data_IF_074094954784
#
_entry.id   IF_074094954784
#
_cell.length_a   1.000
_cell.length_b   1.000
_cell.length_c   1.000
_cell.angle_alpha   90.00
_cell.angle_beta   90.00
_cell.angle_gamma   90.00
#
_symmetry.space_group_name_H-M   'P 1'
#
loop_
_entity.id
_entity.type
_entity.pdbx_description
1 polymer ?
#
# COMPACT_ATOMS: atom_id res chain seq x y z
N UNK A 1 -1.62 29.27 -4.51
CA UNK A 1 -0.41 28.73 -4.19
C UNK A 1 -0.89 27.55 -2.93
N UNK A 2 -0.76 26.23 -3.34
CA UNK A 2 -0.83 25.16 -1.72
C UNK A 2 -0.04 25.51 -1.04
N UNK A 3 -0.48 25.36 0.23
CA UNK A 3 0.17 25.50 1.22
C UNK A 3 1.69 25.29 2.07
N UNK A 4 2.11 23.91 1.10
CA UNK A 4 3.25 23.42 0.79
C UNK A 4 4.00 24.35 0.32
N UNK A 5 3.81 24.59 -1.29
CA UNK A 5 4.69 25.93 -1.66
C UNK A 5 4.75 27.28 -0.84
N UNK A 6 3.80 27.61 -0.63
CA UNK A 6 4.26 28.96 0.67
C UNK A 6 4.63 28.36 2.00
N UNK A 7 4.97 27.80 2.26
CA UNK A 7 5.42 27.13 3.73
C UNK A 7 7.00 27.13 3.13
N UNK A 8 7.02 26.31 1.73
CA UNK A 8 8.96 26.23 1.37
C UNK A 8 9.45 27.72 0.80
N UNK A 9 8.04 28.84 0.23
CA UNK A 9 9.09 29.74 0.01
C UNK A 9 8.95 31.10 0.96
N UNK A 10 8.10 30.50 2.10
CA UNK A 10 8.36 31.75 3.54
C UNK A 10 9.36 31.12 4.21
N UNK A 11 10.18 30.26 3.82
CA UNK A 11 11.21 29.74 4.82
C UNK A 11 12.36 30.76 4.53
N UNK A 12 13.18 30.99 6.21
CA UNK A 12 14.14 31.61 5.57
C UNK A 12 15.61 30.75 5.24
N UNK A 13 15.53 29.50 4.94
CA UNK A 13 16.71 28.74 4.50
C UNK A 13 16.26 28.78 3.01
N UNK A 14 15.24 29.10 2.70
CA UNK A 14 14.78 29.09 0.92
C UNK A 14 15.51 30.12 0.37
N UNK A 15 15.28 32.08 1.25
CA UNK A 15 15.40 33.06 0.97
C UNK A 15 17.33 32.89 0.76
N UNK A 16 18.12 32.63 2.09
CA UNK A 16 19.62 31.78 2.33
C UNK A 16 20.19 31.37 0.82
N UNK A 17 19.81 30.56 0.09
CA UNK A 17 19.89 29.39 -0.67
C UNK A 17 19.54 30.04 -2.05
N UNK A 18 18.80 30.88 -2.27
CA UNK A 18 18.10 31.39 -3.53
C UNK A 18 19.49 32.67 -3.60
N UNK A 19 19.81 33.07 -2.92
CA UNK A 19 21.23 34.13 -2.92
C UNK A 19 22.85 32.93 -3.98
N UNK A 20 22.60 32.17 -3.94
CA UNK A 20 23.47 30.96 -4.10
C UNK A 20 23.28 30.94 -5.81
N UNK A 21 24.48 31.27 -6.30
CA UNK A 21 24.55 31.31 -8.10
C UNK A 21 24.13 29.54 -8.72
N UNK A 22 24.42 28.52 -7.92
CA UNK A 22 24.14 27.08 -8.13
C UNK A 22 22.78 27.08 -8.22
N UNK A 23 21.80 27.65 -6.92
CA UNK A 23 20.30 27.94 -7.07
C UNK A 23 19.54 28.50 -8.17
N UNK A 24 20.19 29.11 -9.00
CA UNK A 24 19.75 30.15 -9.90
C UNK A 24 19.48 29.47 -11.26
N UNK A 25 20.68 28.49 -11.17
CA UNK A 25 20.95 27.61 -12.39
C UNK A 25 19.81 26.20 -12.03
N UNK A 26 19.79 25.96 -10.96
CA UNK A 26 19.16 24.70 -10.67
C UNK A 26 16.78 25.13 -10.78
N UNK A 27 16.95 26.18 -10.48
CA UNK A 27 15.39 26.52 -10.06
C UNK A 27 14.94 26.74 -12.03
N UNK A 28 15.71 27.52 -13.00
CA UNK A 28 15.58 27.28 -14.17
C UNK A 28 15.73 25.81 -14.76
N UNK A 29 15.70 24.87 -14.26
CA UNK A 29 15.12 23.50 -14.58
C UNK A 29 14.19 22.97 -13.94
N UNK A 30 13.59 23.58 -13.14
CA UNK A 30 12.82 22.88 -12.13
C UNK A 30 11.29 23.77 -12.51
N UNK A 31 10.55 22.77 -13.08
CA UNK A 31 9.35 23.60 -13.41
C UNK A 31 8.12 23.36 -12.31
N UNK A 32 8.16 24.62 -11.73
CA UNK A 32 7.61 24.61 -10.24
C UNK A 32 5.96 24.54 -10.91
N UNK A 33 5.23 23.18 -10.31
CA UNK A 33 3.43 23.24 -9.73
C UNK A 33 3.04 24.67 -8.49
N UNK A 34 2.05 24.76 -9.01
CA UNK A 34 1.55 26.05 -8.28
C UNK A 34 1.27 25.39 -6.65
N UNK A 35 1.35 24.06 -6.59
CA UNK A 35 0.74 23.29 -5.50
C UNK A 35 1.74 22.49 -4.96
N UNK A 36 3.06 22.19 -5.34
CA UNK A 36 4.27 21.26 -4.89
C UNK A 36 5.54 22.48 -5.34
N UNK A 37 6.16 22.41 -3.88
CA UNK A 37 7.63 22.86 -4.68
C UNK A 37 8.32 21.68 -4.59
N UNK A 38 9.39 21.95 -6.73
CA UNK A 38 10.06 21.36 -6.96
C UNK A 38 9.08 20.65 -8.21
N UNK A 39 9.30 19.47 -8.77
CA UNK A 39 9.26 18.90 -9.95
C UNK A 39 8.58 17.62 -9.49
N UNK A 40 7.45 17.55 -9.99
CA UNK A 40 6.72 16.31 -9.89
C UNK A 40 6.07 15.98 -11.53
N UNK A 41 6.71 14.56 -11.71
CA UNK A 41 6.73 14.30 -13.45
C UNK A 41 6.37 12.95 -13.36
N UNK A 42 6.19 11.94 -14.36
CA UNK A 42 5.70 11.18 -14.66
C UNK A 42 6.99 10.35 -15.71
N UNK A 43 7.72 9.38 -14.89
CA UNK A 43 8.52 8.90 -16.05
C UNK A 43 8.51 7.42 -16.23
N UNK A 44 8.80 6.74 -17.49
CA UNK A 44 8.55 5.42 -17.82
C UNK A 44 9.74 4.77 -17.14
N UNK A 45 9.37 3.32 -16.77
CA UNK A 45 10.43 2.69 -15.79
C UNK A 45 11.22 2.06 -16.76
N UNK A 46 12.54 1.76 -16.87
CA UNK A 46 13.46 0.67 -17.07
C UNK A 46 12.99 -0.39 -16.89
N UNK A 47 11.98 -1.18 -17.45
CA UNK A 47 11.76 -2.71 -17.81
C UNK A 47 12.43 -3.87 -18.47
N UNK A 48 12.61 -4.97 -17.84
CA UNK A 48 12.88 -5.90 -18.68
C UNK A 48 12.02 -6.69 -19.73
N UNK A 49 12.13 -6.99 -21.12
CA UNK A 49 11.61 -7.36 -22.11
C UNK A 49 10.64 -8.34 -21.84
N UNK A 50 10.69 -9.40 -21.11
CA UNK A 50 9.63 -9.83 -20.15
C UNK A 50 8.44 -9.06 -19.52
N UNK A 51 8.56 -8.12 -18.72
CA UNK A 51 8.28 -7.53 -18.26
C UNK A 51 7.77 -6.46 -19.03
N UNK A 52 7.97 -5.93 -20.12
CA UNK A 52 7.17 -5.23 -21.26
C UNK A 52 5.63 -5.85 -21.69
N UNK A 53 6.10 -6.99 -22.11
CA UNK A 53 4.95 -7.98 -22.53
C UNK A 53 3.87 -8.28 -21.52
N UNK A 54 4.23 -8.21 -20.43
CA UNK A 54 3.34 -8.47 -19.10
C UNK A 54 2.43 -7.06 -19.11
N UNK A 55 3.35 -5.90 -19.18
CA UNK A 55 2.62 -4.75 -19.07
C UNK A 55 1.28 -3.95 -20.23
N UNK A 56 1.93 -4.82 -21.79
CA UNK A 56 0.98 -4.75 -22.87
C UNK A 56 -0.34 -5.08 -22.79
N UNK A 57 -0.26 -6.52 -21.67
CA UNK A 57 -1.65 -6.89 -21.79
C UNK A 57 -2.54 -6.18 -20.58
N UNK A 58 -3.75 -5.15 -21.51
CA UNK A 58 -4.48 -4.32 -20.91
C UNK A 58 -5.43 -5.13 -19.60
N UNK A 59 -5.00 -6.58 -19.86
CA UNK A 59 -5.91 -7.16 -18.96
C UNK A 59 -5.40 -7.86 -17.61
N UNK A 60 -3.84 -7.84 -17.73
CA UNK A 60 -2.82 -8.08 -16.70
C UNK A 60 -2.94 -7.34 -15.56
N UNK A 61 -2.17 -8.17 -14.53
CA UNK A 61 -1.77 -7.19 -12.96
C UNK A 61 -0.68 -6.05 -13.19
N UNK A 62 -0.02 -6.36 -14.42
CA UNK A 62 0.94 -5.40 -14.20
C UNK A 62 0.71 -4.34 -15.49
N UNK A 63 -0.39 -4.16 -16.24
CA UNK A 63 -0.61 -3.49 -16.75
C UNK A 63 0.07 -2.09 -16.48
N UNK A 64 -0.16 -1.65 -15.24
CA UNK A 64 0.52 -0.22 -15.01
C UNK A 64 1.35 -0.32 -14.96
N UNK A 65 2.43 -1.28 -14.58
CA UNK A 65 3.65 -1.07 -13.85
C UNK A 65 5.07 -0.10 -14.04
N UNK A 66 5.02 -0.21 -15.65
CA UNK A 66 5.44 0.83 -16.26
C UNK A 66 5.78 2.19 -15.63
N UNK A 67 4.74 2.67 -15.46
CA UNK A 67 4.55 4.17 -14.78
C UNK A 67 5.19 4.35 -13.33
N UNK A 68 6.23 5.23 -13.45
CA UNK A 68 7.17 5.67 -12.22
C UNK A 68 6.93 7.39 -11.45
N UNK A 69 6.63 7.18 -10.29
CA UNK A 69 6.24 9.18 -10.01
C UNK A 69 7.83 9.41 -10.14
N UNK A 70 8.23 10.29 -10.44
CA UNK A 70 9.46 11.32 -9.91
C UNK A 70 9.72 12.49 -9.57
N UNK A 71 10.08 12.71 -8.19
CA UNK A 71 10.11 13.74 -7.91
C UNK A 71 11.74 14.05 -7.51
N UNK A 72 11.57 15.52 -7.76
CA UNK A 72 12.82 16.37 -7.43
C UNK A 72 12.83 16.98 -6.41
N UNK A 73 13.34 16.83 -5.68
CA UNK A 73 13.18 17.81 -4.88
C UNK A 73 14.30 19.50 -4.55
N UNK A 74 13.40 20.56 -4.37
CA UNK A 74 14.54 21.52 -4.56
C UNK A 74 15.17 21.71 -2.93
N UNK A 75 16.64 22.24 -3.31
CA UNK A 75 17.04 22.69 -1.70
C UNK A 75 16.40 23.53 -1.46
N UNK A 76 16.60 22.95 0.00
CA UNK A 76 16.80 22.08 1.15
C UNK A 76 16.43 20.96 1.37
N UNK A 77 15.52 20.92 0.30
CA UNK A 77 14.39 19.86 0.96
C UNK A 77 15.17 17.78 0.17
N UNK A 78 15.94 18.33 -0.65
CA UNK A 78 17.12 17.28 -1.02
C UNK A 78 17.77 16.60 -0.06
N UNK A 79 17.97 17.47 0.80
CA UNK A 79 18.80 17.16 2.34
C UNK A 79 18.05 15.91 3.34
N UNK A 80 16.49 16.28 2.93
CA UNK A 80 15.79 15.12 3.99
C UNK A 80 15.21 14.15 3.10
N UNK A 81 14.89 14.59 1.81
CA UNK A 81 14.16 13.66 0.49
C UNK A 81 15.31 13.27 -0.35
N UNK A 82 15.95 11.92 0.45
CA UNK A 82 17.07 11.13 -0.19
C UNK A 82 16.76 10.08 -1.57
N UNK A 83 17.63 9.68 -2.64
CA UNK A 83 17.38 9.52 -3.60
C UNK A 83 16.93 7.88 -3.37
N UNK A 84 17.22 7.42 -1.97
CA UNK A 84 17.03 5.93 -1.23
C UNK A 84 15.62 6.06 -0.63
N UNK A 85 15.08 7.57 -0.24
CA UNK A 85 13.83 7.16 0.13
C UNK A 85 12.63 7.52 -1.70
N UNK A 86 13.37 7.78 -2.40
CA UNK A 86 12.23 8.14 -3.15
C UNK A 86 12.03 6.75 -4.25
N UNK A 87 13.26 5.54 -4.13
CA UNK A 87 13.01 4.47 -4.53
C UNK A 87 12.57 3.95 -3.75
N UNK A 88 11.95 3.95 -2.33
CA UNK A 88 11.20 3.50 -1.24
C UNK A 88 9.79 4.07 -1.95
N UNK A 89 9.03 5.20 -1.71
CA UNK A 89 8.15 5.91 -2.71
C UNK A 89 7.65 5.03 -4.15
N UNK A 90 8.79 4.82 -5.14
CA UNK A 90 8.62 4.04 -5.93
C UNK A 90 7.75 2.38 -6.00
N UNK A 91 8.89 2.10 -4.74
CA UNK A 91 7.72 0.51 -4.54
C UNK A 91 6.01 0.52 -4.13
N UNK A 92 6.42 1.53 -3.21
CA UNK A 92 5.19 1.93 -2.78
C UNK A 92 4.11 1.85 -4.21
N UNK A 93 4.45 3.27 -4.54
CA UNK A 93 3.65 3.29 -5.51
C UNK A 93 3.40 2.22 -6.63
N UNK A 94 3.92 1.57 -7.29
CA UNK A 94 3.83 0.22 -7.82
C UNK A 94 2.79 -0.64 -6.87
N UNK A 95 2.48 -1.09 -6.29
CA UNK A 95 1.55 -1.82 -5.38
C UNK A 95 0.35 -1.33 -4.98
N UNK A 96 0.39 0.37 -5.04
CA UNK A 96 -1.05 1.01 -4.69
C UNK A 96 -1.33 1.01 -5.90
N UNK A 97 -1.16 1.09 -7.19
CA UNK A 97 -1.45 0.87 -8.45
C UNK A 97 -2.23 -0.26 -9.04
N UNK A 98 -1.66 -1.34 -8.68
CA UNK A 98 -2.27 -2.90 -8.53
C UNK A 98 -3.12 -3.02 -7.77
N UNK A 99 -3.28 -2.15 -6.40
CA UNK A 99 -4.51 -2.54 -5.54
C UNK A 99 -5.27 -1.31 -5.92
N UNK A 100 -5.48 -0.37 -6.64
CA UNK A 100 -6.37 0.51 -6.94
C UNK A 100 -6.95 -0.18 -8.07
N UNK A 101 -6.15 -0.88 -9.33
CA UNK A 101 -6.82 -1.64 -10.44
C UNK A 101 -7.47 -2.89 -9.96
N UNK A 102 -7.29 -3.38 -8.84
CA UNK A 102 -8.17 -4.48 -8.26
C UNK A 102 -9.52 -4.18 -7.60
N UNK A 103 -9.54 -2.63 -7.27
CA UNK A 103 -10.36 -2.17 -6.94
C UNK A 103 -11.29 -2.02 -7.85
N UNK A 104 -11.12 -1.11 -8.71
CA UNK A 104 -11.64 -1.12 -9.97
C UNK A 104 -12.05 -1.91 -10.84
N UNK A 105 -11.79 -3.14 -10.73
CA UNK A 105 -11.97 -4.63 -11.69
C UNK A 105 -13.24 -4.93 -10.84
N UNK A 106 -13.15 -5.20 -9.48
CA UNK A 106 -13.81 -5.79 -8.44
C UNK A 106 -15.30 -4.86 -8.33
N UNK A 107 -15.29 -3.60 -8.15
CA UNK A 107 -16.26 -2.96 -8.55
C UNK A 107 -17.12 -2.43 -10.09
N UNK A 108 -16.39 -2.81 -10.70
CA UNK A 108 -16.59 -2.22 -12.01
C UNK A 108 -17.13 -3.54 -12.95
N UNK A 109 -15.78 -4.29 -13.40
CA UNK A 109 -15.48 -5.15 -13.83
C UNK A 109 -16.59 -6.86 -13.86
N UNK A 110 -16.45 -6.52 -12.27
CA UNK A 110 -17.41 -8.04 -12.33
C UNK A 110 -19.08 -8.08 -12.63
N UNK A 111 -19.79 -9.11 -12.93
CA UNK A 111 -20.93 -8.51 -13.00
C UNK A 111 -22.07 -8.55 -11.63
N UNK A 112 -22.64 -7.84 -11.89
CA UNK A 112 -23.51 -7.12 -10.59
C UNK A 112 -24.56 -8.43 -10.37
N UNK A 113 -25.04 -9.14 -11.15
CA UNK A 113 -25.83 -10.42 -10.60
C UNK A 113 -25.13 -11.67 -10.70
N UNK A 114 -23.63 -12.09 -11.12
CA UNK A 114 -23.71 -13.27 -11.29
C UNK A 114 -23.87 -12.91 -12.94
N UNK A 115 -23.21 -14.60 -13.22
CA UNK A 115 -23.35 -15.40 -14.16
C UNK A 115 -25.20 -15.92 -14.36
N UNK A 116 -25.86 -16.29 -15.19
CA UNK A 116 -26.99 -16.79 -14.56
C UNK A 116 -27.05 -18.08 -14.83
N UNK A 117 -27.43 -19.16 -14.44
CA UNK A 117 -27.40 -20.48 -14.20
C UNK A 117 -26.18 -21.03 -13.05
N UNK A 118 -25.15 -20.01 -12.95
CA UNK A 118 -24.16 -20.76 -12.15
C UNK A 118 -24.17 -19.32 -10.89
N UNK A 119 -24.83 -20.29 -9.27
CA UNK A 119 -24.61 -19.73 -8.16
C UNK A 119 -23.21 -19.26 -7.44
N UNK A 120 -22.11 -20.07 -8.10
CA UNK A 120 -20.58 -19.93 -7.72
C UNK A 120 -20.02 -18.85 -8.21
N UNK A 121 -20.53 -18.21 -9.28
CA UNK A 121 -20.40 -16.89 -9.83
C UNK A 121 -20.80 -15.69 -9.03
N UNK A 122 -21.67 -15.82 -8.34
CA UNK A 122 -21.95 -14.60 -7.10
C UNK A 122 -20.97 -14.86 -6.41
N UNK A 123 -21.03 -16.22 -5.43
CA UNK A 123 -20.54 -16.51 -4.35
C UNK A 123 -18.65 -16.01 -5.02
N UNK A 124 -18.47 -16.12 -6.11
CA UNK A 124 -17.45 -15.85 -6.35
C UNK A 124 -16.83 -14.14 -6.52
N UNK A 125 -17.95 -13.77 -6.84
CA UNK A 125 -17.85 -12.14 -6.88
C UNK A 125 -17.83 -11.02 -5.61
N UNK A 126 -18.59 -12.14 -4.28
CA UNK A 126 -19.00 -11.52 -3.16
C UNK A 126 -17.35 -11.70 -2.59
N UNK A 127 -16.90 -12.94 -2.53
CA UNK A 127 -15.66 -13.20 -1.50
C UNK A 127 -14.21 -12.42 -2.71
N UNK A 128 -14.59 -12.27 -4.00
CA UNK A 128 -13.53 -11.54 -4.34
C UNK A 128 -13.61 -10.15 -3.98
N UNK A 129 -14.89 -9.26 -3.76
CA UNK A 129 -14.28 -8.29 -3.30
C UNK A 129 -14.44 -8.03 -1.99
N UNK A 130 -14.59 -8.94 -0.83
CA UNK A 130 -14.54 -8.59 0.02
C UNK A 130 -12.89 -8.79 0.38
N UNK A 131 -12.21 -10.11 0.11
CA UNK A 131 -11.01 -9.97 0.22
C UNK A 131 -9.88 -8.74 -0.73
N UNK A 132 -10.23 -8.26 -1.91
CA UNK A 132 -9.48 -7.00 -2.14
C UNK A 132 -9.69 -5.76 -1.30
N UNK A 133 -11.10 -5.74 -0.75
CA UNK A 133 -11.73 -4.78 -0.03
C UNK A 133 -10.72 -4.89 1.50
N UNK A 134 -10.50 -5.72 1.45
CA UNK A 134 -10.11 -6.06 3.05
C UNK A 134 -8.46 -5.99 3.01
N UNK A 135 -7.94 -6.45 2.09
CA UNK A 135 -6.21 -6.00 1.74
C UNK A 135 -6.26 -4.75 1.47
N UNK A 136 -7.12 -4.30 0.85
CA UNK A 136 -6.69 -2.58 0.48
C UNK A 136 -6.98 -1.42 1.82
N UNK A 137 -8.02 -2.08 2.17
CA UNK A 137 -8.46 -0.92 3.58
C UNK A 137 -6.79 -1.59 4.92
N UNK A 138 -6.54 -2.73 5.11
CA UNK A 138 -5.03 -3.02 5.71
C UNK A 138 -3.85 -1.85 5.23
N UNK A 139 -3.84 -1.96 3.85
CA UNK A 139 -2.74 -1.30 3.18
C UNK A 139 -2.93 0.03 3.37
N UNK A 140 -3.94 0.82 3.04
CA UNK A 140 -4.35 2.14 3.03
C UNK A 140 -4.40 2.87 4.65
N UNK A 141 -5.14 1.92 5.19
CA UNK A 141 -5.12 2.36 6.74
C UNK A 141 -4.12 1.77 8.07
N UNK A 142 -3.83 0.72 8.01
CA UNK A 142 -2.87 0.04 8.56
C UNK A 142 -1.32 0.33 8.47
N UNK A 143 -1.73 0.50 7.01
CA UNK A 143 0.15 0.08 6.69
C UNK A 143 0.56 1.60 6.43
N UNK A 144 -0.58 2.63 5.93
CA UNK A 144 0.11 3.70 5.48
C UNK A 144 -0.32 4.80 6.55
N UNK A 145 -1.81 4.61 6.73
CA UNK A 145 -1.88 5.55 7.34
C UNK A 145 -1.59 5.67 9.11
N UNK A 146 -1.25 4.65 9.95
CA UNK A 146 -1.04 4.74 11.37
C UNK A 146 0.23 4.99 11.23
N UNK A 147 0.75 4.29 10.53
CA UNK A 147 2.45 4.24 10.69
C UNK A 147 3.03 5.75 9.91
N UNK A 148 2.41 6.63 9.37
CA UNK A 148 2.48 7.94 8.77
C UNK A 148 2.01 9.11 10.09
N UNK A 149 0.98 8.44 10.15
CA UNK A 149 0.75 9.33 11.64
C UNK A 149 1.34 9.72 12.80
N UNK A 150 1.88 8.37 12.74
CA UNK A 150 3.20 8.20 13.76
C UNK A 150 4.19 8.91 13.33
N UNK A 151 4.18 9.55 12.54
CA UNK A 151 5.73 10.13 12.34
C UNK A 151 4.94 11.74 12.04
N UNK A 152 3.97 12.22 12.04
CA UNK A 152 3.24 13.40 11.65
C UNK A 152 3.32 13.48 13.20
N UNK A 153 3.00 12.86 14.48
CA UNK A 153 2.69 13.03 15.26
C UNK A 153 4.55 13.41 16.11
N UNK A 154 5.55 12.30 15.70
CA UNK A 154 6.80 12.82 15.52
C UNK A 154 7.36 14.55 15.57
N UNK A 155 7.55 14.90 14.52
CA UNK A 155 7.34 16.08 13.75
C UNK A 155 6.75 16.85 14.84
N UNK A 156 5.66 16.90 14.89
CA UNK A 156 4.51 18.00 15.79
C UNK A 156 5.53 18.37 16.77
N UNK A 157 5.64 16.70 17.99
CA UNK A 157 6.83 16.82 19.04
C UNK A 157 8.00 17.92 18.82
N UNK A 158 8.43 17.51 17.76
CA UNK A 158 10.09 18.19 17.04
C UNK A 158 9.23 19.24 17.04
N UNK A 159 8.34 20.25 16.71
CA UNK A 159 7.72 21.52 16.13
C UNK A 159 7.73 22.07 17.67
N UNK A 160 6.63 21.26 18.57
CA UNK A 160 6.56 21.78 20.33
C UNK A 160 7.71 22.26 20.51
N UNK A 161 8.48 21.20 20.68
CA UNK A 161 9.80 21.79 21.54
C UNK A 161 10.60 22.76 21.35
N UNK A 162 10.97 22.90 19.57
CA UNK A 162 11.31 23.79 18.86
C UNK A 162 10.44 25.26 19.21
N UNK A 163 9.34 25.53 19.45
CA UNK A 163 8.53 26.54 19.80
C UNK A 163 9.04 27.22 20.99
N UNK A 164 9.22 26.39 22.03
CA UNK A 164 8.93 26.04 23.58
C UNK A 164 10.45 26.92 23.78
N UNK A 165 11.52 25.94 23.17
CA UNK A 165 12.43 26.58 22.89
C UNK A 165 13.05 28.32 22.54
N UNK A 166 12.60 28.66 21.79
CA UNK A 166 12.14 29.61 21.13
C UNK A 166 11.75 30.84 21.99
N UNK A 167 10.87 30.45 22.83
CA UNK A 167 10.05 31.37 23.91
C UNK A 167 10.48 31.30 25.16
N UNK A 168 11.70 30.53 25.29
CA UNK A 168 11.89 30.32 26.65
C UNK A 168 13.42 31.24 26.49
N UNK A 169 13.98 30.64 25.27
CA UNK A 169 15.55 31.78 25.13
C UNK A 169 15.15 33.49 24.92
N UNK A 170 13.73 34.34 25.02
CA UNK A 170 13.35 35.37 25.13
C UNK A 170 13.62 35.86 26.45
N UNK A 171 13.39 34.85 27.51
CA UNK A 171 13.80 35.19 29.13
C UNK A 171 15.09 34.70 29.79
N UNK A 172 16.18 35.64 29.12
CA UNK A 172 17.02 36.10 30.23
C UNK A 172 18.79 35.10 30.05
N UNK A 173 18.12 33.94 30.14
CA UNK A 173 19.25 32.91 30.12
C UNK A 173 19.21 31.58 29.20
N UNK A 174 18.57 31.11 28.42
CA UNK A 174 18.40 30.07 27.98
C UNK A 174 19.78 29.50 27.19
N UNK A 175 20.07 28.04 27.31
CA UNK A 175 20.74 27.48 26.97
C UNK A 175 20.42 26.65 25.11
N UNK A 176 20.29 27.30 24.33
CA UNK A 176 20.40 26.81 23.61
C UNK A 176 21.06 25.64 23.04
N UNK A 177 19.77 24.41 22.48
CA UNK A 177 20.27 23.40 22.47
C UNK A 177 20.03 22.54 23.63
N UNK A 178 18.90 22.60 24.70
CA UNK A 178 18.36 22.06 25.86
C UNK A 178 17.15 21.52 25.37
N UNK A 179 16.34 21.97 24.57
CA UNK A 179 15.29 20.71 24.95
C UNK A 179 15.11 20.37 23.00
N UNK A 180 15.74 20.89 21.92
CA UNK A 180 15.85 19.96 20.73
C UNK A 180 17.19 19.77 20.06
N UNK A 181 17.85 18.83 20.97
CA UNK A 181 19.43 18.20 20.46
C UNK A 181 19.31 17.16 18.92
N UNK A 182 17.98 17.23 18.41
CA UNK A 182 17.67 16.73 17.18
C UNK A 182 17.64 17.52 15.98
N UNK A 183 18.83 17.20 15.39
CA UNK A 183 19.13 18.40 14.14
C UNK A 183 17.99 17.38 13.06
N UNK A 184 18.59 18.00 11.38
CA UNK A 184 18.11 17.67 10.07
C UNK A 184 18.70 16.39 10.23
N UNK A 185 19.62 15.56 10.51
CA UNK A 185 19.54 14.16 10.16
C UNK A 185 18.62 13.44 11.38
N UNK A 186 18.49 13.54 11.91
CA UNK A 186 17.24 13.00 12.87
C UNK A 186 15.75 13.02 12.37
N UNK A 187 15.41 14.02 11.40
CA UNK A 187 14.30 14.08 10.73
C UNK A 187 14.52 13.51 9.63
N UNK A 188 15.92 13.42 8.80
CA UNK A 188 15.74 12.71 7.66
C UNK A 188 15.63 10.74 8.06
N UNK A 189 16.71 10.47 9.38
CA UNK A 189 16.53 8.87 9.76
C UNK A 189 15.17 8.85 10.42
N UNK A 190 14.22 9.79 10.69
CA UNK A 190 12.68 9.39 11.06
C UNK A 190 12.19 9.16 10.20
N UNK A 191 12.57 9.68 8.91
CA UNK A 191 11.08 9.61 7.32
C UNK A 191 12.05 8.19 6.87
N UNK A 192 13.25 8.14 6.75
CA UNK A 192 13.33 6.48 6.23
C UNK A 192 13.16 5.53 6.93
N UNK A 193 13.07 5.56 8.63
CA UNK A 193 12.78 4.55 9.39
C UNK A 193 10.81 4.77 8.86
N UNK A 194 10.26 5.99 9.26
CA UNK A 194 8.44 5.24 8.92
C UNK A 194 8.80 5.10 7.44
N UNK A 195 9.25 5.29 6.14
CA UNK A 195 9.18 4.18 5.00
C UNK A 195 9.85 2.57 5.08
N UNK A 196 10.57 2.86 5.74
CA UNK A 196 10.97 0.76 6.18
C UNK A 196 9.41 0.55 7.16
N UNK A 197 8.94 0.93 7.98
CA UNK A 197 7.80 0.35 8.34
C UNK A 197 6.42 0.74 7.54
N UNK A 198 6.46 1.15 6.37
CA UNK A 198 5.54 1.50 5.45
C UNK A 198 5.80 0.10 4.30
N UNK A 199 7.01 -0.05 3.94
CA UNK A 199 7.18 -0.94 3.36
C UNK A 199 7.29 -2.15 3.76
N UNK A 200 7.52 -2.68 5.10
CA UNK A 200 7.34 -3.91 6.51
C UNK A 200 5.44 -3.84 6.40
N UNK A 201 4.95 -2.95 6.32
CA UNK A 201 3.43 -3.06 6.26
C UNK A 201 2.56 -3.33 5.11
N UNK A 202 3.44 -2.67 4.34
CA UNK A 202 2.70 -3.55 2.91
C UNK A 202 3.46 -4.94 2.36
N UNK A 203 4.16 -5.51 2.65
CA UNK A 203 4.61 -6.73 2.38
C UNK A 203 5.59 -6.75 1.64
N UNK A 204 6.49 -5.68 1.25
CA UNK A 204 7.36 -5.32 0.40
C UNK A 204 8.83 -6.01 0.61
N UNK A 205 8.63 -6.25 1.94
CA UNK A 205 10.35 -6.31 2.06
C UNK A 205 10.14 -8.24 1.48
N UNK A 206 12.01 -8.31 1.58
CA UNK A 206 12.39 -9.61 1.11
C UNK A 206 11.28 -10.70 1.62
N UNK A 207 11.58 -10.66 2.94
CA UNK A 207 10.87 -12.36 3.68
C UNK A 207 9.76 -12.50 3.59
N UNK A 208 8.81 -11.03 3.00
CA UNK A 208 7.12 -11.32 2.97
C UNK A 208 7.15 -11.51 1.22
N UNK A 209 8.25 -12.13 0.64
CA UNK A 209 8.28 -12.05 -1.07
C UNK A 209 7.54 -13.48 -1.24
N UNK A 210 7.23 -14.28 -1.09
CA UNK A 210 6.37 -15.49 -0.88
C UNK A 210 4.98 -15.18 -0.42
N UNK A 211 4.79 -14.28 0.36
CA UNK A 211 3.20 -13.88 0.85
C UNK A 211 2.67 -12.88 -0.40
N UNK A 212 3.68 -11.94 -0.84
CA UNK A 212 2.93 -10.67 -1.72
C UNK A 212 2.93 -12.06 -3.08
N UNK A 213 3.73 -12.59 -3.60
CA UNK A 213 3.65 -13.85 -4.38
C UNK A 213 2.31 -14.65 -4.58
N UNK A 214 1.98 -14.70 -3.20
CA UNK A 214 0.51 -15.35 -3.03
C UNK A 214 -0.72 -14.35 -3.05
N UNK A 215 -0.37 -13.06 -3.02
CA UNK A 215 -1.09 -12.00 -3.26
C UNK A 215 -1.61 -11.77 -4.81
N UNK A 216 -0.28 -11.55 -5.32
CA UNK A 216 -0.83 -11.58 -6.77
C UNK A 216 -1.36 -12.74 -7.65
N UNK A 217 -0.81 -13.95 -7.38
CA UNK A 217 -1.66 -14.90 -7.72
C UNK A 217 -3.00 -15.15 -7.33
N UNK A 218 -3.35 -14.64 -6.65
CA UNK A 218 -5.20 -14.30 -6.36
C UNK A 218 -5.68 -13.57 -6.94
N UNK A 219 -4.80 -12.13 -7.31
CA UNK A 219 -4.90 -10.94 -8.07
C UNK A 219 -5.49 -11.58 -9.34
N UNK A 220 -4.41 -12.43 -9.98
CA UNK A 220 -4.94 -12.57 -11.34
C UNK A 220 -5.63 -14.08 -11.55
N UNK A 221 -6.03 -14.40 -10.38
CA UNK A 221 -7.41 -16.22 -10.75
C UNK A 221 -8.91 -14.70 -10.67
N UNK A 222 -8.60 -13.25 -10.25
CA UNK A 222 -9.49 -12.26 -10.26
C UNK A 222 -9.84 -12.60 -10.99
N UNK A 223 -8.80 -12.01 -11.57
CA UNK A 223 -8.61 -10.69 -13.47
C UNK A 223 -9.69 -11.90 -14.12
N UNK A 224 -8.24 -12.99 -14.36
CA UNK A 224 -9.02 -13.88 -15.31
C UNK A 224 -10.24 -14.87 -15.27
N UNK A 225 -11.08 -14.24 -14.18
CA UNK A 225 -12.79 -14.58 -14.03
C UNK A 225 -12.85 -13.55 -14.56
N UNK A 226 -12.80 -11.90 -14.39
CA UNK A 226 -13.54 -10.45 -14.46
C UNK A 226 -13.15 -11.04 -16.08
N UNK A 227 -12.34 -10.99 -16.76
CA UNK A 227 -11.98 -11.26 -17.87
C UNK A 227 -12.80 -11.86 -18.86
N UNK A 228 -13.12 -13.22 -18.14
CA UNK A 228 -14.12 -14.43 -18.60
C UNK A 228 -15.66 -13.67 -18.46
N UNK A 229 -15.90 -13.53 -17.85
CA UNK A 229 -16.95 -12.92 -17.29
C UNK A 229 -17.59 -11.50 -18.28
N UNK A 230 -16.30 -11.08 -18.80
CA UNK A 230 -17.14 -9.60 -19.52
C UNK A 230 -16.92 -10.32 -20.92
N UNK A 231 -16.04 -11.01 -21.47
CA UNK A 231 -16.30 -12.19 -22.83
C UNK A 231 -17.55 -12.30 -22.55
N UNK A 232 -18.46 -13.53 -22.03
CA UNK A 232 -19.62 -13.74 -22.07
C UNK A 232 -20.66 -12.98 -21.87
N UNK A 233 -20.46 -11.96 -21.21
CA UNK A 233 -21.68 -10.17 -21.59
C UNK A 233 -21.34 -9.67 -22.82
N UNK A 234 -19.88 -9.60 -23.66
CA UNK A 234 -19.82 -9.10 -25.04
C UNK A 234 -20.18 -10.27 -26.21
N UNK A 235 -19.98 -11.70 -25.92
CA UNK A 235 -20.48 -12.72 -26.66
C UNK A 235 -21.84 -12.99 -26.80
N UNK A 236 -22.76 -12.72 -25.75
CA UNK A 236 -24.42 -13.02 -25.42
C UNK A 236 -24.91 -11.82 -25.88
N UNK A 237 -24.11 -10.67 -27.26
CA UNK A 237 -24.86 -9.93 -27.55
C UNK A 237 -26.04 -9.06 -27.77
N UNK A 238 -26.58 -8.59 -26.95
CA UNK A 238 -27.34 -7.53 -27.08
C UNK A 238 -28.99 -7.63 -26.92
N UNK A 239 -29.40 -9.20 -27.26
CA UNK A 239 -30.53 -9.37 -27.10
C UNK A 239 -30.72 -9.96 -25.56
N UNK A 240 -32.34 -9.51 -25.38
CA UNK A 240 -32.62 -10.06 -23.97
C UNK A 240 -32.74 -11.88 -23.77
N UNK A 241 -32.49 -12.50 -24.09
CA UNK A 241 -32.79 -14.02 -23.87
C UNK A 241 -31.50 -13.94 -23.10
N UNK A 242 -31.72 -14.44 -21.73
CA UNK A 242 -30.93 -14.66 -20.99
C UNK A 242 -30.14 -16.56 -21.49
N UNK A 243 -28.80 -16.52 -22.11
CA UNK A 243 -28.48 -16.90 -22.78
C UNK A 243 -27.76 -18.00 -21.36
N UNK A 244 -28.24 -19.19 -21.48
CA UNK A 244 -27.72 -20.13 -20.03
C UNK A 244 -26.13 -20.03 -20.57
N UNK A 245 -25.66 -20.04 -19.37
CA UNK A 245 -23.97 -20.22 -19.26
C UNK A 245 -24.07 -21.53 -19.96
N UNK A 246 -23.02 -22.00 -20.89
CA UNK A 246 -22.90 -23.53 -21.49
C UNK A 246 -22.19 -24.17 -19.80
N UNK A 247 -22.85 -25.84 -19.61
CA UNK A 247 -22.35 -27.07 -18.88
C UNK A 247 -20.77 -26.63 -18.71
N UNK A 248 -20.36 -26.70 -20.10
CA UNK A 248 -18.59 -26.73 -19.61
C UNK A 248 -18.26 -25.34 -18.94
N UNK A 249 -18.41 -24.23 -19.40
CA UNK A 249 -18.61 -22.69 -18.83
C UNK A 249 -18.36 -22.63 -17.24
N UNK A 250 -19.72 -23.62 -16.99
CA UNK A 250 -19.93 -23.84 -15.59
C UNK A 250 -19.15 -24.73 -14.96
N UNK A 251 -18.77 -25.17 -15.18
CA UNK A 251 -17.57 -26.26 -14.87
C UNK A 251 -16.01 -25.04 -14.70
N UNK A 252 -15.92 -25.00 -15.60
CA UNK A 252 -14.45 -24.08 -15.60
C UNK A 252 -14.63 -22.96 -14.39
N UNK A 253 -15.66 -22.25 -14.26
CA UNK A 253 -16.40 -21.20 -13.45
C UNK A 253 -15.82 -21.78 -11.78
N UNK A 254 -16.30 -23.20 -11.98
CA UNK A 254 -16.53 -24.06 -10.59
C UNK A 254 -15.15 -23.66 -10.17
N UNK A 255 -14.41 -24.28 -10.75
CA UNK A 255 -12.53 -24.91 -10.62
C UNK A 255 -12.05 -23.46 -10.56
N UNK A 256 -12.25 -22.31 -11.02
CA UNK A 256 -11.62 -21.34 -10.42
C UNK A 256 -12.05 -20.40 -9.52
N UNK A 257 -13.28 -21.13 -9.12
CA UNK A 257 -13.60 -20.51 -7.44
C UNK A 257 -13.17 -21.45 -6.53
N UNK A 258 -12.97 -22.40 -6.76
CA UNK A 258 -11.93 -23.49 -5.74
C UNK A 258 -10.59 -23.03 -6.06
N UNK A 259 -10.41 -22.77 -6.89
CA UNK A 259 -8.56 -22.66 -7.09
C UNK A 259 -8.23 -21.24 -6.20
N UNK A 260 -9.47 -20.17 -6.31
CA UNK A 260 -9.16 -18.61 -5.63
C UNK A 260 -9.29 -19.26 -4.21
N UNK A 261 -10.33 -19.68 -3.67
CA UNK A 261 -10.38 -19.92 -1.98
C UNK A 261 -9.64 -20.86 -2.14
N UNK A 262 -8.73 -21.67 -2.18
CA UNK A 262 -7.77 -22.78 -1.95
C UNK A 262 -6.54 -21.98 -2.25
N UNK A 263 -6.25 -21.07 -2.63
CA UNK A 263 -5.24 -19.90 -2.75
C UNK A 263 -5.43 -19.03 -1.79
N UNK A 264 -6.25 -18.87 -1.01
CA UNK A 264 -7.09 -17.41 -0.52
C UNK A 264 -6.86 -18.49 1.04
N UNK A 265 -6.90 -19.80 1.67
CA UNK A 265 -6.71 -20.40 2.54
C UNK A 265 -4.93 -20.66 2.68
N UNK A 266 -4.71 -20.98 1.85
CA UNK A 266 -2.99 -21.33 1.52
C UNK A 266 -2.22 -19.57 1.98
N UNK A 267 -2.81 -18.43 1.23
CA UNK A 267 -2.14 -17.66 1.65
C UNK A 267 -2.21 -16.80 3.53
N UNK A 268 -3.78 -17.13 3.74
CA UNK A 268 -3.76 -17.05 4.98
C UNK A 268 -3.10 -17.79 6.47
N UNK A 269 -2.69 -19.13 5.74
CA UNK A 269 -1.89 -20.14 6.43
C UNK A 269 -0.60 -19.63 6.11
N UNK A 270 0.24 -18.92 5.80
CA UNK A 270 1.22 -18.14 5.30
C UNK A 270 1.22 -17.03 6.07
N UNK A 271 0.38 -16.33 5.68
CA UNK A 271 -0.27 -15.32 7.34
C UNK A 271 -0.07 -15.36 8.15
N UNK A 272 -0.45 -16.54 8.85
CA UNK A 272 -0.45 -17.05 10.17
C UNK A 272 0.78 -17.71 10.75
N UNK A 273 1.50 -18.12 9.83
CA UNK A 273 2.78 -18.55 9.99
C UNK A 273 3.90 -18.04 10.19
N UNK A 274 3.30 -16.30 9.54
CA UNK A 274 4.21 -15.02 9.64
C UNK A 274 4.38 -14.48 11.11
N UNK A 275 2.93 -14.98 11.91
CA UNK A 275 2.74 -14.47 13.56
C UNK A 275 2.93 -15.54 14.17
N UNK A 276 3.00 -16.65 14.03
CA UNK A 276 3.73 -17.67 14.71
C UNK A 276 5.25 -17.55 15.51
N UNK A 277 6.08 -17.08 14.23
CA UNK A 277 7.24 -17.27 14.08
C UNK A 277 7.55 -15.71 15.25
N UNK A 278 7.34 -15.85 16.61
CA UNK A 278 7.27 -14.84 17.32
C UNK A 278 8.27 -14.67 18.15
N UNK A 279 9.98 -14.67 17.15
CA UNK A 279 11.06 -14.59 18.11
C UNK A 279 12.03 -13.93 16.71
N UNK A 280 11.90 -13.00 15.84
CA UNK A 280 13.21 -12.61 14.96
C UNK A 280 12.76 -11.26 14.37
N UNK A 281 11.72 -10.98 14.87
CA UNK A 281 11.15 -9.72 14.11
C UNK A 281 12.00 -8.44 15.24
N UNK A 282 13.23 -7.98 14.75
CA UNK A 282 14.08 -6.45 15.32
C UNK A 282 14.50 -6.66 16.73
N UNK A 283 14.68 -7.50 17.55
CA UNK A 283 15.64 -7.57 18.42
C UNK A 283 16.88 -7.06 18.78
N UNK A 284 17.05 -5.92 18.11
CA UNK A 284 18.26 -5.10 18.07
C UNK A 284 17.74 -4.54 18.96
N UNK A 285 18.34 -4.86 20.40
CA UNK A 285 18.79 -3.90 21.13
C UNK A 285 19.11 -2.23 21.00
N UNK A 286 17.91 -1.14 20.60
CA UNK A 286 18.29 -0.23 20.38
C UNK A 286 19.34 0.38 21.16
N UNK A 287 20.29 1.02 20.53
CA UNK A 287 21.76 1.33 21.47
C UNK A 287 21.19 2.37 21.76
N UNK A 288 21.18 3.13 23.12
CA UNK A 288 20.52 4.47 23.44
C UNK A 288 20.87 5.40 22.90
N UNK A 289 19.93 5.18 22.04
CA UNK A 289 19.83 6.82 21.03
C UNK A 289 18.17 7.50 21.28
N UNK A 290 18.25 8.52 21.52
CA UNK A 290 17.02 9.22 21.19
C UNK A 290 16.31 9.40 20.18
N UNK A 291 15.28 7.93 19.34
CA UNK A 291 14.92 8.40 18.34
C UNK A 291 13.95 9.40 18.84
N UNK A 292 13.32 10.39 17.26
CA UNK A 292 12.28 10.81 17.33
C UNK A 292 10.77 10.51 17.35
N UNK A 293 10.91 9.23 17.51
CA UNK A 293 9.35 8.43 17.60
C UNK A 293 9.44 7.92 18.83
N UNK A 294 10.57 7.89 19.63
CA UNK A 294 10.90 7.88 20.75
C UNK A 294 10.46 8.90 21.90
N UNK A 295 11.34 10.35 21.83
CA UNK A 295 10.84 11.04 21.59
C UNK A 295 9.77 11.77 21.94
N UNK A 296 8.76 11.29 20.88
CA UNK A 296 7.56 11.95 20.46
C UNK A 296 6.08 10.95 21.68
N UNK A 297 6.84 9.72 21.99
CA UNK A 297 6.03 9.05 22.69
C UNK A 297 6.45 8.91 24.32
N UNK A 298 7.36 9.34 24.56
CA UNK A 298 7.62 10.03 26.08
C UNK A 298 6.62 11.57 26.39
N UNK A 299 6.94 12.47 25.39
CA UNK A 299 5.92 13.27 25.58
C UNK A 299 4.10 13.33 25.50
N UNK A 300 3.70 12.18 25.10
CA UNK A 300 2.01 11.87 25.26
C UNK A 300 1.95 11.15 26.55
N UNK A 301 2.74 10.31 27.35
CA UNK A 301 2.34 10.33 28.82
C UNK A 301 1.46 8.78 28.34
N UNK A 302 1.94 8.49 27.18
CA UNK A 302 1.84 7.28 26.69
C UNK A 302 2.64 5.97 27.09
N UNK A 303 2.13 4.70 27.50
CA UNK A 303 3.42 3.72 27.31
C UNK A 303 3.14 3.38 25.39
N UNK A 304 2.97 3.83 24.62
CA UNK A 304 3.52 3.57 23.27
C UNK A 304 4.43 2.62 23.33
N UNK A 305 3.67 0.78 23.64
CA UNK A 305 4.65 0.14 22.94
C UNK A 305 5.81 0.27 22.25
N UNK A 306 6.92 0.49 22.68
CA UNK A 306 8.34 0.01 21.69
C UNK A 306 7.64 -0.61 20.89
N UNK A 307 7.18 -0.14 19.38
CA UNK A 307 6.60 -1.12 18.47
C UNK A 307 7.59 -2.08 17.65
N UNK A 308 7.74 -2.72 18.57
CA UNK A 308 8.41 -4.05 18.00
C UNK A 308 7.39 -5.02 16.77
N UNK A 309 7.61 -4.17 15.77
CA UNK A 309 6.69 -4.53 14.73
C UNK A 309 5.61 -5.43 15.00
N UNK A 310 4.60 -4.98 15.64
CA UNK A 310 3.23 -5.38 15.73
C UNK A 310 2.89 -6.12 14.63
N UNK A 311 2.48 -7.18 14.19
CA UNK A 311 2.94 -7.88 12.92
C UNK A 311 1.26 -7.66 12.88
N UNK A 312 1.30 -6.17 12.08
CA UNK A 312 -0.33 -5.86 11.51
C UNK A 312 -1.00 -6.85 11.08
N UNK A 313 -0.41 -7.81 9.96
CA UNK A 313 -0.83 -8.96 9.57
C UNK A 313 -2.14 -9.57 10.60
N UNK A 314 -2.25 -9.38 11.86
CA UNK A 314 -3.28 -10.06 12.59
C UNK A 314 -4.41 -9.52 11.96
N UNK A 315 -4.30 -7.82 12.35
CA UNK A 315 -6.03 -7.06 11.30
C UNK A 315 -5.90 -7.67 10.76
N UNK A 316 -5.02 -7.94 9.17
CA UNK A 316 -5.67 -8.23 7.77
C UNK A 316 -5.82 -9.55 8.04
N UNK A 317 -5.61 -10.76 8.65
CA UNK A 317 -6.60 -12.37 9.01
C UNK A 317 -7.67 -11.40 9.73
N UNK A 318 -7.86 -10.85 10.89
CA UNK A 318 -9.46 -10.99 11.58
C UNK A 318 -10.12 -10.02 10.58
N UNK A 319 -9.53 -9.51 9.55
CA UNK A 319 -10.87 -8.89 8.00
C UNK A 319 -10.77 -9.87 7.58
N UNK A 320 -10.04 -10.86 7.28
CA UNK A 320 -10.47 -12.12 6.39
C UNK A 320 -11.20 -12.47 6.98
N UNK A 321 -10.80 -13.77 8.35
CA UNK A 321 -11.62 -14.61 8.80
C UNK A 321 -13.22 -14.21 9.15
N UNK A 322 -14.05 -14.72 8.00
CA UNK A 322 -15.18 -14.50 7.82
C UNK A 322 -15.30 -15.87 8.55
N UNK A 323 -15.29 -16.05 9.73
CA UNK A 323 -15.96 -16.80 10.89
C UNK A 323 -15.91 -18.06 10.55
N UNK A 324 -14.50 -18.27 10.00
CA UNK A 324 -13.85 -20.04 9.71
C UNK A 324 -14.68 -20.36 8.30
N UNK A 325 -15.21 -19.12 7.75
CA UNK A 325 -15.51 -19.70 6.31
C UNK A 325 -15.09 -20.83 4.92
N UNK A 326 -13.93 -20.17 5.68
CA UNK A 326 -12.69 -20.76 4.67
C UNK A 326 -11.77 -21.91 5.27
N UNK A 327 -11.98 -22.44 6.20
CA UNK A 327 -11.72 -23.78 7.19
C UNK A 327 -12.70 -24.69 7.12
N UNK A 328 -13.82 -24.43 6.71
CA UNK A 328 -15.13 -24.92 5.98
C UNK A 328 -14.27 -25.83 4.79
N UNK A 329 -14.37 -27.12 4.30
CA UNK A 329 -14.23 -27.81 3.01
C UNK A 329 -15.81 -27.34 2.15
N UNK A 330 -15.30 -27.20 0.92
CA UNK A 330 -15.75 -26.65 0.08
C UNK A 330 -16.72 -27.77 -0.45
N UNK A 331 -18.44 -27.79 -0.06
CA UNK A 331 -19.43 -28.28 -0.18
C UNK A 331 -19.26 -28.96 -1.46
N UNK A 332 -18.98 -30.09 -1.88
CA UNK A 332 -18.92 -31.03 -3.11
C UNK A 332 -19.93 -31.70 -2.64
N UNK A 333 -21.09 -31.35 -2.40
CA UNK A 333 -21.95 -32.14 -2.60
C UNK A 333 -23.35 -31.53 -2.68
N UNK A 334 -23.76 -31.23 -3.97
CA UNK A 334 -25.47 -31.21 -4.04
C UNK A 334 -25.35 -32.22 -5.14
N UNK A 335 -25.53 -33.94 -4.89
CA UNK A 335 -25.56 -34.94 -5.50
C UNK A 335 -26.69 -34.88 -6.81
N UNK A 336 -26.22 -34.98 -7.92
CA UNK A 336 -27.21 -36.16 -8.72
C UNK A 336 -27.55 -36.51 -7.98
N UNK A 337 -28.88 -36.41 -7.47
CA UNK A 337 -30.31 -36.95 -7.71
C UNK A 337 -30.77 -37.15 -9.01
N UNK A 338 -30.95 -37.67 -9.79
CA UNK A 338 -31.80 -38.74 -10.74
C UNK A 338 -32.63 -39.22 -10.31
N UNK A 339 -34.12 -39.02 -10.28
CA UNK A 339 -35.22 -39.68 -9.96
C UNK A 339 -36.05 -39.63 -11.60
N UNK A 340 -35.79 -39.99 -12.38
CA UNK A 340 -36.57 -40.03 -13.65
C UNK A 340 -37.72 -41.44 -12.91
N UNK A 341 -39.07 -41.03 -13.37
CA UNK A 341 -39.90 -42.00 -13.60
C UNK A 341 -40.40 -42.63 -12.81
N UNK A 342 -41.59 -42.10 -12.59
CA UNK A 342 -42.98 -42.81 -12.40
C UNK A 342 -44.16 -41.88 -12.95
#
# INVERSE_FOLDING_TARGET
MGVLSESYHTSQLYHSTKNQAAFKQQEKRLRETPDLPGNLSFSIRLLSNEEIEKCMDPNSLYALDFLRLQYTPPPPLNLVMTTSALDKYDQCFRLLLRIVRMLFVVNHQLPRHGLPGVWESKSFRNEAHHFVSAVSSYFFDSGIGETWTAFEAALNGLERRMRAEDASSASTNSSFGSLVTEGLESVRAAHEECLDRILFALLLRRRQAQVMKLLEEIFETILAFAKRANDHQLSGGGAATVQRVSPDEAREIREMYMLFRSKVNVFMTVCRGLLGKRGGYGSRKAGGGSSLFAAAAAEKGGFVRSSDEENTIDRLLLKLEMNGYYSAPVATDLGLEGVGGS
#
